data_IF_160024265811
#
_entry.id   IF_160024265811
#
_cell.length_a   1.000
_cell.length_b   1.000
_cell.length_c   1.000
_cell.angle_alpha   90.00
_cell.angle_beta   90.00
_cell.angle_gamma   90.00
#
_symmetry.space_group_name_H-M   'P 1'
#
loop_
_entity.id
_entity.type
_entity.pdbx_description
1 polymer ?
#
# COMPACT_ATOMS: atom_id res chain seq x y z
N UNK A 1 27.47 3.32 -30.38
CA UNK A 1 26.83 2.16 -29.34
C UNK A 1 26.86 3.52 -27.97
N UNK A 2 26.68 4.24 -27.90
CA UNK A 2 26.12 5.03 -26.66
C UNK A 2 24.93 5.47 -27.13
N UNK A 3 24.00 5.86 -28.60
CA UNK A 3 23.37 6.53 -29.30
C UNK A 3 22.30 5.51 -29.18
N UNK A 4 22.44 3.85 -29.57
CA UNK A 4 21.14 3.25 -29.17
C UNK A 4 20.47 2.79 -28.05
N UNK A 5 21.44 2.91 -26.84
CA UNK A 5 21.10 2.81 -25.09
C UNK A 5 20.33 3.93 -25.43
N UNK A 6 20.63 4.88 -25.76
CA UNK A 6 19.71 6.13 -25.31
C UNK A 6 18.61 5.95 -25.57
N UNK A 7 18.06 5.73 -26.74
CA UNK A 7 17.40 5.30 -27.94
C UNK A 7 15.84 4.05 -26.77
N UNK A 8 16.77 3.15 -26.65
CA UNK A 8 16.21 2.42 -25.92
C UNK A 8 15.36 2.60 -24.46
N UNK A 9 16.25 3.36 -23.76
CA UNK A 9 16.36 3.97 -22.51
C UNK A 9 15.05 5.29 -22.22
N UNK A 10 15.39 5.63 -23.91
CA UNK A 10 13.80 6.77 -23.67
C UNK A 10 12.22 5.87 -24.33
N UNK A 11 12.79 4.90 -24.83
CA UNK A 11 11.50 3.75 -25.26
C UNK A 11 11.01 3.44 -24.13
N UNK A 12 11.66 2.76 -23.20
CA UNK A 12 11.39 1.94 -21.65
C UNK A 12 10.63 3.19 -20.59
N UNK A 13 11.28 4.28 -20.94
CA UNK A 13 11.20 5.37 -19.82
C UNK A 13 9.58 5.95 -20.53
N UNK A 14 9.26 6.39 -21.56
CA UNK A 14 7.92 6.52 -22.28
C UNK A 14 7.00 5.41 -22.25
N UNK A 15 6.99 4.01 -22.63
CA UNK A 15 6.63 2.92 -22.47
C UNK A 15 5.89 3.11 -20.43
N UNK A 16 7.00 3.13 -19.61
CA UNK A 16 6.77 3.10 -18.25
C UNK A 16 5.98 4.34 -17.48
N UNK A 17 6.31 5.61 -18.17
CA UNK A 17 5.17 6.66 -17.72
C UNK A 17 3.92 6.69 -17.95
N UNK A 18 3.54 5.49 -19.41
CA UNK A 18 2.30 5.81 -20.22
C UNK A 18 1.48 4.40 -19.26
N UNK A 19 2.36 3.62 -18.80
CA UNK A 19 1.29 2.69 -17.74
C UNK A 19 0.91 2.82 -15.82
N UNK A 20 1.78 4.42 -15.78
CA UNK A 20 1.66 4.92 -14.46
C UNK A 20 1.37 5.94 -14.75
N UNK A 21 0.43 6.55 -16.09
CA UNK A 21 -0.60 7.57 -15.92
C UNK A 21 -1.70 6.65 -16.17
N UNK A 22 -1.78 5.64 -16.58
CA UNK A 22 -2.89 4.55 -16.88
C UNK A 22 -3.15 4.29 -15.48
N UNK A 23 -2.15 3.92 -14.45
CA UNK A 23 -2.59 3.07 -13.22
C UNK A 23 -3.50 4.16 -12.47
N UNK A 24 -2.43 5.56 -12.59
CA UNK A 24 -3.16 6.73 -11.91
C UNK A 24 -4.34 7.23 -11.79
N UNK A 25 -5.21 6.75 -13.09
CA UNK A 25 -6.40 7.27 -13.67
C UNK A 25 -7.23 6.33 -13.86
N UNK A 26 -7.15 4.76 -13.79
CA UNK A 26 -7.50 4.01 -13.21
C UNK A 26 -7.82 4.00 -11.57
N UNK A 27 -7.11 3.91 -11.12
CA UNK A 27 -7.17 4.08 -9.58
C UNK A 27 -7.81 5.29 -9.13
N UNK A 28 -7.84 6.11 -9.76
CA UNK A 28 -8.98 7.25 -9.75
C UNK A 28 -10.41 7.25 -9.93
N UNK A 29 -10.07 6.33 -11.04
CA UNK A 29 -11.56 6.15 -11.55
C UNK A 29 -12.78 5.42 -10.90
N UNK A 30 -11.91 4.53 -9.63
CA UNK A 30 -12.45 3.10 -9.12
C UNK A 30 -13.39 2.11 -10.33
N UNK A 31 -13.56 2.50 -11.29
CA UNK A 31 -14.16 1.68 -12.22
C UNK A 31 -13.88 -0.16 -11.74
N UNK A 32 -12.44 0.06 -12.38
CA UNK A 32 -11.80 -1.85 -12.08
C UNK A 32 -11.40 -1.66 -10.67
N UNK A 33 -11.33 -2.75 -10.28
CA UNK A 33 -10.36 -3.26 -8.73
C UNK A 33 -9.28 -2.86 -8.97
N UNK A 34 -8.66 -2.79 -7.89
CA UNK A 34 -7.15 -2.44 -7.80
C UNK A 34 -6.27 -2.98 -8.13
N UNK A 35 -6.45 -4.06 -7.95
CA UNK A 35 -6.01 -5.14 -7.72
C UNK A 35 -5.79 -5.79 -9.39
N UNK A 36 -7.07 -5.57 -10.27
CA UNK A 36 -6.83 -5.73 -11.74
C UNK A 36 -5.89 -4.98 -12.22
N UNK A 37 -5.96 -3.60 -12.17
CA UNK A 37 -5.27 -2.80 -12.60
C UNK A 37 -3.77 -2.44 -12.43
N UNK A 38 -3.61 -3.04 -11.57
CA UNK A 38 -2.09 -3.48 -10.72
C UNK A 38 -1.45 -4.69 -12.05
N UNK A 39 -2.54 -5.79 -11.63
CA UNK A 39 -2.01 -6.78 -12.71
C UNK A 39 -1.77 -6.49 -14.27
N UNK A 40 -2.85 -5.92 -14.59
CA UNK A 40 -2.39 -5.04 -15.86
C UNK A 40 -1.29 -4.81 -15.88
N UNK A 41 -0.83 -3.49 -15.49
CA UNK A 41 0.20 -2.72 -15.74
C UNK A 41 1.24 -3.99 -14.97
N UNK A 42 1.77 -4.67 -14.30
CA UNK A 42 2.80 -5.84 -14.32
C UNK A 42 3.16 -6.39 -15.48
N UNK A 43 2.10 -6.92 -16.04
CA UNK A 43 1.83 -8.01 -16.99
C UNK A 43 2.22 -7.03 -18.43
N UNK A 44 1.63 -5.94 -18.38
CA UNK A 44 1.95 -4.98 -19.85
C UNK A 44 3.20 -4.80 -19.98
N UNK A 45 4.00 -4.56 -18.27
CA UNK A 45 5.27 -3.73 -19.05
C UNK A 45 6.38 -4.85 -18.97
N UNK A 46 5.66 -6.10 -18.69
CA UNK A 46 6.56 -7.27 -18.79
C UNK A 46 6.39 -7.32 -20.59
N UNK A 47 5.14 -7.55 -20.92
CA UNK A 47 4.88 -8.06 -22.62
C UNK A 47 5.50 -7.07 -23.34
N UNK A 48 5.75 -5.88 -22.68
CA UNK A 48 6.29 -4.89 -23.99
C UNK A 48 7.81 -5.12 -23.48
N UNK A 49 8.46 -5.94 -23.12
CA UNK A 49 9.97 -6.44 -22.79
C UNK A 49 10.69 -5.23 -21.45
N UNK A 50 10.01 -3.90 -21.21
CA UNK A 50 10.44 -3.23 -20.06
C UNK A 50 10.70 -3.32 -18.93
N UNK A 51 9.85 -4.65 -18.96
CA UNK A 51 10.69 -5.37 -17.51
C UNK A 51 11.04 -7.14 -17.95
N UNK A 52 12.03 -7.61 -16.55
CA UNK A 52 11.54 -9.18 -16.88
C UNK A 52 10.26 -9.70 -16.02
N UNK A 53 9.86 -10.49 -16.21
CA UNK A 53 8.88 -10.99 -15.21
C UNK A 53 9.10 -11.39 -13.51
N UNK A 54 10.16 -11.52 -13.02
CA UNK A 54 10.52 -11.50 -11.92
C UNK A 54 10.85 -9.81 -11.51
N UNK A 55 11.32 -8.56 -12.63
CA UNK A 55 11.06 -7.52 -11.61
C UNK A 55 9.52 -7.21 -11.83
N UNK A 56 8.43 -7.34 -12.41
CA UNK A 56 7.34 -7.00 -13.29
C UNK A 56 6.73 -7.37 -11.86
N UNK A 57 6.28 -8.28 -10.72
CA UNK A 57 6.18 -8.60 -10.41
C UNK A 57 7.01 -9.13 -8.70
N UNK A 58 8.02 -8.13 -8.37
CA UNK A 58 8.96 -8.45 -7.36
C UNK A 58 7.80 -7.44 -6.14
N UNK A 59 7.36 -6.35 -6.93
CA UNK A 59 6.45 -5.57 -5.67
C UNK A 59 5.55 -6.39 -4.97
N UNK A 60 4.90 -7.34 -5.54
CA UNK A 60 4.47 -8.51 -5.03
C UNK A 60 4.66 -9.13 -3.97
N UNK A 61 5.75 -9.51 -3.81
CA UNK A 61 6.24 -10.91 -2.95
C UNK A 61 7.49 -9.49 -1.66
N UNK A 62 7.23 -8.47 -1.92
CA UNK A 62 8.21 -7.52 -1.11
C UNK A 62 7.91 -7.31 0.02
N UNK A 63 8.86 -7.44 1.01
CA UNK A 63 8.41 -8.14 2.37
C UNK A 63 7.29 -6.96 3.08
N UNK A 64 7.44 -5.55 3.11
CA UNK A 64 6.65 -4.52 2.81
C UNK A 64 5.34 -4.82 2.84
N UNK A 65 4.88 -5.14 1.58
CA UNK A 65 4.02 -5.54 1.25
C UNK A 65 3.33 -6.82 1.75
N UNK A 66 3.94 -7.92 1.74
CA UNK A 66 3.68 -8.96 3.19
C UNK A 66 2.76 -8.26 4.56
N UNK A 67 4.01 -7.52 4.62
CA UNK A 67 3.38 -7.14 6.20
C UNK A 67 2.37 -6.36 6.34
N UNK A 68 1.96 -5.52 5.31
CA UNK A 68 0.36 -4.59 4.87
C UNK A 68 -0.40 -5.89 5.16
N UNK A 69 -0.33 -6.93 4.02
CA UNK A 69 -1.46 -7.73 3.84
C UNK A 69 -1.69 -8.43 5.08
N UNK A 70 -0.59 -9.24 5.96
CA UNK A 70 -0.64 -9.36 7.07
C UNK A 70 -1.19 -8.54 8.63
N UNK A 71 -1.19 -7.46 8.38
CA UNK A 71 -1.71 -6.50 9.29
C UNK A 71 -3.00 -6.20 8.53
N UNK A 72 -3.32 -6.26 7.35
CA UNK A 72 -5.16 -5.84 6.66
C UNK A 72 -5.89 -7.25 7.61
N UNK A 73 -5.25 -8.14 7.27
CA UNK A 73 -5.89 -9.73 7.45
C UNK A 73 -5.79 -9.71 9.46
N UNK A 74 -5.12 -9.51 10.40
CA UNK A 74 -5.53 -8.95 11.65
C UNK A 74 -6.05 -8.13 12.13
N UNK A 75 -5.92 -6.34 11.14
CA UNK A 75 -6.86 -5.75 11.46
C UNK A 75 -8.63 -5.74 11.16
N UNK A 76 -8.84 -6.75 10.19
CA UNK A 76 -10.02 -7.50 9.84
C UNK A 76 -10.60 -8.59 10.62
N UNK A 77 -9.90 -9.03 11.18
CA UNK A 77 -10.18 -10.37 12.46
C UNK A 77 -10.59 -9.53 13.45
N UNK A 78 -9.61 -8.57 13.40
CA UNK A 78 -9.77 -7.50 15.15
C UNK A 78 -11.64 -6.97 15.11
N UNK A 79 -11.93 -6.59 14.02
CA UNK A 79 -12.98 -5.45 13.81
C UNK A 79 -13.94 -6.94 14.10
N UNK A 80 -13.78 -8.11 13.22
CA UNK A 80 -15.02 -9.08 12.92
C UNK A 80 -15.51 -9.79 14.30
N UNK A 81 -14.16 -9.85 14.97
CA UNK A 81 -14.23 -11.09 16.59
C UNK A 81 -14.89 -9.99 17.67
N UNK A 82 -15.59 -8.08 17.24
CA UNK A 82 -16.11 -7.33 18.24
C UNK A 82 -14.57 -7.11 19.26
N UNK A 83 -13.60 -7.47 19.22
CA UNK A 83 -12.48 -7.15 20.37
C UNK A 83 -12.21 -5.19 20.15
N UNK A 84 -12.70 -5.02 19.02
CA UNK A 84 -12.42 -3.12 18.66
C UNK A 84 -13.26 -2.22 19.47
N UNK A 85 -14.64 -3.34 19.64
CA UNK A 85 -15.87 -2.38 20.21
C UNK A 85 -15.69 -2.69 22.11
N UNK A 86 -15.16 -3.61 22.40
CA UNK A 86 -14.32 -4.03 23.67
C UNK A 86 -13.25 -3.00 24.34
N UNK A 87 -12.56 -2.84 23.58
CA UNK A 87 -11.50 -1.46 23.77
C UNK A 87 -12.37 -0.54 23.50
N UNK A 88 -12.97 -0.12 22.48
CA UNK A 88 -13.52 1.04 22.72
C UNK A 88 -14.40 1.44 23.45
N UNK A 89 -14.66 0.57 24.34
CA UNK A 89 -16.09 0.47 25.83
C UNK A 89 -14.83 0.50 26.71
N UNK A 90 -13.69 0.15 26.94
CA UNK A 90 -12.93 0.09 28.09
C UNK A 90 -12.31 1.67 27.58
N UNK A 91 -11.75 2.26 26.63
CA UNK A 91 -11.46 3.31 26.86
C UNK A 91 -12.27 4.54 26.95
N UNK A 92 -13.59 4.19 26.52
CA UNK A 92 -15.11 5.14 26.47
C UNK A 92 -15.12 4.90 28.10
N UNK A 93 -14.61 4.36 29.28
CA UNK A 93 -14.82 3.70 30.55
C UNK A 93 -14.29 4.91 31.36
N UNK A 94 -12.50 4.63 30.81
CA UNK A 94 -11.87 5.88 31.19
C UNK A 94 -11.42 6.95 31.35
N UNK A 95 -12.38 7.28 29.75
CA UNK A 95 -12.06 8.32 29.45
C UNK A 95 -13.30 9.50 29.98
N UNK A 96 -13.38 10.07 30.81
CA UNK A 96 -14.32 11.43 31.48
C UNK A 96 -14.38 12.01 30.67
N UNK A 97 -13.49 13.13 29.41
CA UNK A 97 -13.87 13.79 28.59
C UNK A 97 -13.21 13.54 27.44
N UNK A 98 -13.80 13.97 26.42
CA UNK A 98 -13.38 14.06 25.02
C UNK A 98 -11.83 14.20 24.58
N UNK A 99 -11.81 15.47 25.22
CA UNK A 99 -10.34 15.66 25.32
C UNK A 99 -9.15 15.14 25.80
N UNK A 100 -9.71 14.27 26.96
CA UNK A 100 -8.69 13.43 27.80
C UNK A 100 -8.55 12.05 26.70
N UNK A 101 -9.63 11.54 25.88
CA UNK A 101 -9.58 10.23 25.19
C UNK A 101 -8.68 10.38 23.85
N UNK A 102 -8.84 11.91 23.31
CA UNK A 102 -8.02 12.17 22.10
C UNK A 102 -6.60 12.38 22.35
N UNK A 103 -6.41 12.77 23.63
CA UNK A 103 -4.72 13.11 23.96
C UNK A 103 -4.83 11.82 24.44
N UNK A 104 -5.11 10.62 25.00
CA UNK A 104 -4.96 9.58 25.51
C UNK A 104 -4.04 8.45 23.85
N UNK A 105 -4.97 8.42 22.95
CA UNK A 105 -5.28 8.16 21.78
C UNK A 105 -3.55 8.23 21.21
N UNK A 106 -3.49 10.02 21.41
CA UNK A 106 -2.49 10.28 20.29
C UNK A 106 -1.30 10.02 21.44
N UNK A 107 -1.46 9.97 22.58
CA UNK A 107 -0.20 9.49 22.95
C UNK A 107 0.19 8.35 22.87
N UNK A 108 -0.80 7.14 22.71
CA UNK A 108 -0.05 6.04 22.72
C UNK A 108 0.17 5.74 21.20
N UNK A 109 -0.93 6.23 20.58
CA UNK A 109 -0.57 5.96 19.27
C UNK A 109 1.21 6.50 18.34
N UNK A 110 1.21 7.68 18.97
CA UNK A 110 2.68 8.26 19.31
C UNK A 110 3.53 7.57 19.43
N UNK A 111 3.52 7.35 20.61
CA UNK A 111 4.42 6.07 21.63
C UNK A 111 4.66 4.92 20.75
N UNK A 112 3.83 4.39 20.39
CA UNK A 112 3.87 2.84 18.91
C UNK A 112 4.06 3.14 18.41
N UNK A 113 4.08 4.30 17.44
CA UNK A 113 4.88 4.41 16.52
C UNK A 113 5.88 5.13 16.27
N UNK A 114 6.32 5.40 17.52
CA UNK A 114 8.22 5.79 18.22
C UNK A 114 8.59 4.59 17.89
N UNK A 115 8.25 3.38 18.48
CA UNK A 115 9.02 2.11 18.82
C UNK A 115 8.87 1.45 17.53
N UNK A 116 7.51 1.08 17.10
CA UNK A 116 7.38 0.35 15.43
C UNK A 116 8.08 0.88 14.22
N UNK A 117 8.15 2.52 13.90
CA UNK A 117 8.46 2.94 12.76
C UNK A 117 10.24 3.03 12.93
N UNK A 118 10.44 2.24 13.57
CA UNK A 118 11.95 3.04 13.68
C UNK A 118 13.10 1.22 12.68
N UNK A 119 12.18 0.33 12.05
CA UNK A 119 13.02 0.07 11.19
C UNK A 119 12.67 -0.16 9.78
#
# INVERSE_FOLDING_TARGET
MTTMKGILMDYSLAITLGFLVFAIVMFALEKIPLSITAMIVAVGLHLSGVLTAAEAFKGFVDSNVILFIAMFIIGAAFFETGVAIDVGNVVNKFAKNETILIIAIMMLTGIMSGFLSNT
#
